data_IF_226638737524
#
_entry.id   IF_226638737524
#
_cell.length_a   1.000
_cell.length_b   1.000
_cell.length_c   1.000
_cell.angle_alpha   90.00
_cell.angle_beta   90.00
_cell.angle_gamma   90.00
#
_symmetry.space_group_name_H-M   'P 1'
#
loop_
_entity.id
_entity.type
_entity.pdbx_description
1 polymer ?
#
# COMPACT_ATOMS: atom_id res chain seq x y z
N UNK A 1 33.71 -57.92 -43.47
CA UNK A 1 34.52 -57.33 -43.00
C UNK A 1 34.53 -55.81 -43.95
N UNK A 2 34.45 -54.54 -43.56
CA UNK A 2 33.63 -53.57 -42.39
C UNK A 2 32.64 -53.36 -43.20
N UNK A 3 31.45 -52.91 -41.92
CA UNK A 3 30.20 -52.72 -42.21
C UNK A 3 29.95 -51.40 -41.02
N UNK A 4 30.40 -50.36 -40.86
CA UNK A 4 30.55 -49.36 -39.46
C UNK A 4 30.91 -48.36 -39.53
N UNK A 5 30.77 -47.53 -40.37
CA UNK A 5 30.50 -46.11 -40.33
C UNK A 5 29.43 -44.99 -40.57
N UNK A 6 28.30 -45.52 -39.72
CA UNK A 6 26.89 -44.76 -39.72
C UNK A 6 26.03 -44.69 -38.52
N UNK A 7 26.71 -44.61 -37.18
CA UNK A 7 26.30 -44.83 -36.00
C UNK A 7 26.60 -43.76 -34.74
N UNK A 8 26.96 -42.66 -35.13
CA UNK A 8 27.79 -41.71 -34.25
C UNK A 8 26.84 -40.32 -34.01
N UNK A 9 25.72 -39.95 -34.92
CA UNK A 9 24.68 -39.05 -35.79
C UNK A 9 23.78 -39.05 -34.91
N UNK A 10 23.11 -39.65 -34.08
CA UNK A 10 21.50 -39.43 -33.81
C UNK A 10 21.44 -39.40 -32.18
N UNK A 11 22.53 -40.08 -31.79
CA UNK A 11 22.62 -39.86 -29.82
C UNK A 11 22.71 -38.53 -29.69
N UNK A 12 23.05 -37.51 -30.16
CA UNK A 12 23.62 -36.09 -29.30
C UNK A 12 22.90 -35.84 -29.75
N UNK A 13 21.75 -35.50 -31.02
CA UNK A 13 20.45 -34.96 -31.32
C UNK A 13 19.57 -34.67 -30.18
N UNK A 14 18.59 -36.39 -29.25
CA UNK A 14 17.76 -36.11 -28.70
C UNK A 14 18.28 -35.87 -27.06
N UNK A 15 19.33 -35.41 -27.14
CA UNK A 15 19.47 -35.19 -25.67
C UNK A 15 19.93 -33.87 -25.32
N UNK A 16 19.34 -32.84 -26.31
CA UNK A 16 18.90 -31.11 -26.80
C UNK A 16 17.48 -31.04 -26.79
N UNK A 17 16.70 -31.57 -26.69
CA UNK A 17 15.47 -31.32 -27.10
C UNK A 17 14.43 -31.77 -25.49
N UNK A 18 15.12 -31.81 -24.46
CA UNK A 18 14.40 -32.32 -23.20
C UNK A 18 15.24 -31.23 -22.61
N UNK A 19 15.92 -30.55 -22.32
CA UNK A 19 16.31 -29.06 -21.47
C UNK A 19 15.25 -27.89 -22.11
N UNK A 20 14.45 -27.40 -21.40
CA UNK A 20 13.40 -25.75 -21.51
C UNK A 20 12.39 -26.53 -21.95
N UNK A 21 11.48 -27.53 -21.66
CA UNK A 21 9.91 -26.90 -21.57
C UNK A 21 9.65 -27.04 -20.39
N UNK A 22 10.65 -26.95 -19.10
CA UNK A 22 10.23 -26.90 -17.68
C UNK A 22 10.39 -25.29 -17.62
N UNK A 23 10.89 -24.51 -18.32
CA UNK A 23 11.63 -23.14 -18.14
C UNK A 23 11.10 -21.68 -18.88
N UNK A 24 10.05 -22.03 -19.56
CA UNK A 24 9.47 -21.04 -20.65
C UNK A 24 7.79 -20.81 -20.24
N UNK A 25 7.77 -20.86 -18.92
CA UNK A 25 6.49 -20.17 -18.88
C UNK A 25 7.05 -18.33 -18.16
N UNK A 26 7.49 -17.90 -18.62
CA UNK A 26 8.15 -16.74 -18.62
C UNK A 26 6.94 -15.50 -18.46
N UNK A 27 5.71 -15.79 -17.68
CA UNK A 27 4.65 -15.10 -17.10
C UNK A 27 5.32 -14.06 -16.64
N UNK A 28 5.45 -12.94 -17.42
CA UNK A 28 5.80 -11.40 -17.08
C UNK A 28 4.74 -11.16 -16.07
N UNK A 29 4.97 -11.27 -14.49
CA UNK A 29 4.00 -12.11 -13.57
C UNK A 29 3.21 -10.30 -13.57
N UNK A 30 1.92 -10.51 -13.69
CA UNK A 30 1.01 -9.97 -13.19
C UNK A 30 1.11 -10.39 -11.77
N UNK A 31 1.61 -9.37 -10.84
CA UNK A 31 1.05 -9.74 -9.48
C UNK A 31 -0.52 -10.13 -8.92
N UNK A 32 -0.50 -11.95 -8.78
CA UNK A 32 -1.84 -11.78 -7.95
C UNK A 32 -2.07 -10.95 -7.25
N UNK A 33 -3.12 -9.75 -6.92
CA UNK A 33 -3.33 -8.76 -6.10
C UNK A 33 -4.49 -9.80 -5.55
N UNK A 34 -4.52 -10.03 -4.14
CA UNK A 34 -6.25 -10.08 -3.32
C UNK A 34 -6.41 -9.17 -2.30
N UNK A 35 -7.23 -8.91 -2.32
CA UNK A 35 -7.91 -7.30 -1.61
C UNK A 35 -8.74 -7.83 -0.58
N UNK A 36 -8.80 -7.61 0.92
CA UNK A 36 -10.18 -7.72 1.51
C UNK A 36 -10.16 -6.25 2.57
N UNK A 37 -11.17 -5.47 2.68
CA UNK A 37 -11.54 -3.90 3.35
C UNK A 37 -12.47 -3.87 3.91
N UNK A 38 -12.64 -3.49 4.93
CA UNK A 38 -13.83 -3.23 5.56
C UNK A 38 -13.65 -2.03 6.45
N UNK A 39 -14.41 -1.15 6.72
CA UNK A 39 -14.45 0.37 7.00
C UNK A 39 -16.03 0.63 7.86
N UNK A 40 -16.39 1.09 8.68
CA UNK A 40 -17.12 1.26 9.73
C UNK A 40 -17.16 3.27 10.32
N UNK A 41 -17.63 3.34 10.44
CA UNK A 41 -18.11 4.71 10.80
C UNK A 41 -19.35 4.59 11.99
N UNK A 42 -19.18 5.25 13.08
CA UNK A 42 -20.30 5.35 13.80
C UNK A 42 -20.13 6.90 14.90
N UNK A 43 -21.61 7.51 14.27
CA UNK A 43 -21.65 8.95 15.48
C UNK A 43 -22.22 8.87 16.78
N UNK A 44 -21.26 9.27 17.92
CA UNK A 44 -21.40 9.35 19.20
C UNK A 44 -21.87 10.66 19.91
N UNK A 45 -22.96 10.67 20.14
CA UNK A 45 -23.25 12.10 21.00
C UNK A 45 -22.49 12.39 22.30
N UNK A 46 -21.65 13.47 22.75
CA UNK A 46 -21.11 13.03 23.98
C UNK A 46 -21.63 14.32 24.67
N UNK A 47 -21.31 14.00 26.27
CA UNK A 47 -22.27 15.49 27.15
C UNK A 47 -20.46 16.26 27.19
N UNK A 48 -20.37 17.25 26.58
CA UNK A 48 -19.83 18.26 26.72
C UNK A 48 -18.99 18.52 25.34
N UNK A 49 -18.23 17.38 24.59
CA UNK A 49 -17.82 17.75 23.22
C UNK A 49 -18.72 17.43 21.73
N UNK A 50 -20.39 17.11 22.11
CA UNK A 50 -20.93 17.30 21.02
C UNK A 50 -20.93 16.20 20.02
N UNK A 51 -21.06 15.71 18.89
CA UNK A 51 -21.16 14.72 18.26
C UNK A 51 -19.86 14.46 17.46
N UNK A 52 -18.98 13.53 18.20
CA UNK A 52 -18.13 12.54 17.65
C UNK A 52 -18.08 11.74 16.50
N UNK A 53 -17.66 11.45 15.74
CA UNK A 53 -17.49 10.25 14.91
C UNK A 53 -16.22 9.53 14.81
N UNK A 54 -16.38 8.25 15.17
CA UNK A 54 -15.60 7.16 15.61
C UNK A 54 -15.57 6.47 14.30
N UNK A 55 -14.31 6.28 13.55
CA UNK A 55 -14.29 5.94 12.31
C UNK A 55 -12.97 4.13 12.55
N UNK A 56 -13.14 3.08 11.38
CA UNK A 56 -12.60 2.39 11.96
C UNK A 56 -11.88 1.79 10.11
N UNK A 57 -10.93 1.31 9.21
CA UNK A 57 -10.26 0.76 8.45
C UNK A 57 -9.71 -0.10 8.50
N UNK A 58 -9.86 -1.32 8.42
CA UNK A 58 -9.39 -2.32 8.05
C UNK A 58 -9.17 -3.20 6.70
N UNK A 59 -7.61 -3.25 6.34
CA UNK A 59 -7.98 -4.04 4.58
C UNK A 59 -6.16 -4.57 4.67
N UNK A 60 -6.15 -5.80 4.17
CA UNK A 60 -5.36 -6.57 3.93
C UNK A 60 -4.87 -7.08 2.06
N UNK A 61 -3.65 -7.44 2.19
CA UNK A 61 -3.42 -7.45 0.74
C UNK A 61 -2.28 -8.99 0.60
N UNK A 62 -2.44 -9.63 -0.39
CA UNK A 62 -1.46 -10.44 -0.59
C UNK A 62 -1.06 -9.84 -2.53
N UNK A 63 0.45 -9.67 -2.20
CA UNK A 63 1.38 -9.43 -3.33
C UNK A 63 2.22 -10.43 -3.37
N UNK A 64 2.02 -10.82 -4.84
CA UNK A 64 3.26 -12.21 -5.09
C UNK A 64 3.94 -11.15 -6.45
N UNK A 65 5.14 -11.31 -6.41
CA UNK A 65 6.29 -10.63 -7.64
C UNK A 65 7.23 -11.49 -7.97
N UNK A 66 7.70 -11.35 -9.14
CA UNK A 66 9.25 -11.51 -9.16
C UNK A 66 10.27 -10.50 -9.50
N UNK A 67 9.83 -9.24 -8.45
CA UNK A 67 10.68 -8.35 -8.68
C UNK A 67 11.81 -8.32 -7.81
N UNK A 68 13.53 -8.94 -8.27
CA UNK A 68 14.33 -8.81 -7.31
C UNK A 68 15.11 -7.17 -7.27
N UNK A 69 14.56 -6.80 -6.31
CA UNK A 69 14.93 -4.99 -6.54
C UNK A 69 16.16 -5.08 -5.77
N UNK A 70 16.11 -6.21 -4.65
CA UNK A 70 17.37 -6.48 -3.63
C UNK A 70 17.33 -7.85 -3.13
N UNK A 71 18.61 -8.48 -2.69
CA UNK A 71 18.58 -10.05 -2.61
C UNK A 71 17.93 -10.97 -1.70
N UNK A 72 17.05 -10.08 -0.49
CA UNK A 72 16.45 -9.86 0.92
C UNK A 72 14.99 -9.98 0.19
N UNK A 73 14.74 -9.35 -0.99
CA UNK A 73 13.23 -9.14 -0.85
C UNK A 73 12.51 -10.61 -1.34
N UNK A 74 11.54 -10.72 -0.75
CA UNK A 74 10.98 -12.23 -0.70
C UNK A 74 9.71 -11.78 -2.04
N UNK A 75 9.71 -13.01 -2.78
CA UNK A 75 8.77 -13.37 -3.79
C UNK A 75 7.12 -12.56 -3.72
N UNK A 76 7.07 -13.34 -2.30
CA UNK A 76 5.25 -13.04 -1.80
C UNK A 76 5.22 -12.20 -0.69
N UNK A 77 4.39 -11.51 -0.48
CA UNK A 77 3.97 -10.93 0.99
C UNK A 77 2.83 -10.73 1.35
N UNK A 78 2.18 -11.18 2.24
CA UNK A 78 1.17 -10.98 2.85
C UNK A 78 0.82 -10.42 3.83
N UNK A 79 0.26 -9.62 3.64
CA UNK A 79 0.08 -7.52 4.99
C UNK A 79 -1.09 -7.32 4.88
N UNK A 80 -1.08 -6.14 6.22
CA UNK A 80 -1.79 -5.40 6.36
C UNK A 80 -1.56 -3.73 5.49
N UNK A 81 -2.34 -3.61 4.91
CA UNK A 81 -2.48 -2.35 4.01
C UNK A 81 -2.90 -0.97 4.62
N UNK A 82 -4.00 -1.17 5.75
CA UNK A 82 -4.39 -0.41 6.50
C UNK A 82 -5.25 -1.07 7.77
N UNK A 83 -4.66 -0.84 9.03
CA UNK A 83 -5.62 -1.15 9.74
C UNK A 83 -5.75 0.20 10.85
N UNK A 84 -6.97 1.53 10.62
CA UNK A 84 -6.64 2.40 11.32
C UNK A 84 -8.06 3.04 11.84
N UNK A 85 -7.52 3.66 13.00
CA UNK A 85 -9.41 4.07 14.03
C UNK A 85 -8.94 5.72 13.74
N UNK A 86 -9.96 6.06 13.07
CA UNK A 86 -10.27 7.62 13.10
C UNK A 86 -11.13 8.29 14.81
N UNK A 87 -10.76 9.43 15.19
CA UNK A 87 -11.66 10.42 15.96
C UNK A 87 -11.51 12.00 14.93
N UNK A 88 -13.07 12.11 15.19
CA UNK A 88 -13.10 13.39 14.09
C UNK A 88 -14.17 14.20 15.53
N UNK A 89 -14.02 15.92 15.10
CA UNK A 89 -15.00 16.33 15.59
C UNK A 89 -15.42 17.23 14.42
N UNK A 90 -16.53 17.03 13.72
CA UNK A 90 -17.37 18.60 12.87
C UNK A 90 -18.04 19.59 14.02
N UNK A 91 -17.28 20.67 13.72
CA UNK A 91 -18.25 21.63 14.56
C UNK A 91 -17.87 22.85 13.42
N UNK A 92 -18.53 24.02 13.90
CA UNK A 92 -19.18 25.48 13.16
C UNK A 92 -17.48 26.44 13.20
N UNK A 93 -17.33 26.59 14.69
CA UNK A 93 -16.25 26.98 15.00
C UNK A 93 -14.97 26.41 15.56
N UNK A 94 -15.30 24.59 16.14
CA UNK A 94 -13.54 24.45 16.06
C UNK A 94 -13.95 22.38 15.78
N UNK A 95 -13.41 21.99 14.76
CA UNK A 95 -12.95 20.55 14.52
C UNK A 95 -12.05 20.18 14.97
N UNK A 96 -11.50 18.74 14.86
CA UNK A 96 -10.72 18.12 15.09
C UNK A 96 -10.67 16.91 14.42
N UNK A 97 -9.36 16.45 14.02
CA UNK A 97 -9.60 14.91 13.15
C UNK A 97 -8.22 13.90 13.99
N UNK A 98 -8.16 13.27 14.39
CA UNK A 98 -6.88 12.05 15.15
C UNK A 98 -7.32 10.91 14.11
N UNK A 99 -6.15 10.19 13.28
CA UNK A 99 -6.25 9.19 12.34
C UNK A 99 -4.95 8.64 12.97
N UNK A 100 -4.71 7.26 13.55
CA UNK A 100 -3.72 6.50 14.22
C UNK A 100 -4.26 5.19 13.82
N UNK A 101 -2.90 4.27 13.80
CA UNK A 101 -3.06 2.88 13.60
C UNK A 101 -1.43 2.21 12.41
N UNK A 102 -1.77 0.88 12.02
CA UNK A 102 -0.80 0.45 11.12
C UNK A 102 -1.26 0.55 9.52
N UNK A 103 0.03 1.24 8.69
CA UNK A 103 -0.37 1.51 7.44
C UNK A 103 0.41 1.23 6.75
N UNK A 104 0.38 0.86 5.37
CA UNK A 104 1.54 0.07 4.37
C UNK A 104 1.60 1.39 2.72
N UNK A 105 2.40 0.97 2.30
CA UNK A 105 2.57 2.03 0.73
C UNK A 105 3.07 1.19 -0.39
N UNK A 106 2.54 -0.15 -0.45
CA UNK A 106 3.03 -0.74 -1.64
C UNK A 106 2.80 -0.23 -2.61
N UNK A 107 3.73 0.11 -3.22
CA UNK A 107 4.38 0.96 -3.98
C UNK A 107 4.80 -0.33 -5.49
N UNK A 108 4.64 -0.33 -7.02
CA UNK A 108 4.79 -0.30 -8.15
C UNK A 108 6.58 -0.57 -7.89
N UNK A 109 7.39 -1.22 -8.81
CA UNK A 109 8.70 -1.16 -8.70
C UNK A 109 9.74 -0.92 -7.32
N UNK A 110 8.97 -0.99 -6.22
CA UNK A 110 9.59 -0.69 -4.93
C UNK A 110 9.62 -2.50 -4.09
N UNK A 111 10.76 -2.47 -3.27
CA UNK A 111 10.60 -3.27 -2.29
C UNK A 111 9.12 -3.70 -1.71
N UNK A 112 9.06 -4.61 -1.23
CA UNK A 112 7.81 -5.13 -0.72
C UNK A 112 8.55 -5.29 1.01
N UNK A 113 8.31 -3.70 1.54
CA UNK A 113 8.35 -3.55 2.65
C UNK A 113 7.19 -3.78 4.04
N UNK A 114 7.57 -4.01 4.86
CA UNK A 114 6.53 -4.37 5.80
C UNK A 114 5.63 -3.20 6.26
N UNK A 115 4.74 -3.33 6.72
CA UNK A 115 3.10 -2.23 7.95
C UNK A 115 4.02 -1.68 8.48
N UNK A 116 4.68 -2.38 9.57
CA UNK A 116 5.73 -1.65 10.36
C UNK A 116 6.45 -0.61 9.93
N UNK A 117 7.78 -1.08 8.90
CA UNK A 117 8.25 0.17 8.30
C UNK A 117 7.82 1.46 7.92
N UNK A 118 6.48 1.38 7.14
CA UNK A 118 5.83 2.63 6.96
C UNK A 118 5.53 3.25 8.02
N UNK A 119 4.86 2.02 9.16
CA UNK A 119 4.20 2.92 10.56
C UNK A 119 5.54 3.65 11.48
N UNK A 120 6.37 3.16 11.24
CA UNK A 120 7.53 4.04 12.39
C UNK A 120 8.08 4.66 11.63
N UNK A 121 8.07 5.01 10.00
CA UNK A 121 9.04 6.44 9.54
C UNK A 121 8.05 7.56 9.52
N UNK A 122 6.37 7.13 9.40
CA UNK A 122 5.54 8.54 9.11
C UNK A 122 4.54 8.34 10.70
N UNK A 123 5.23 7.60 11.71
CA UNK A 123 4.40 7.77 13.19
C UNK A 123 3.21 6.95 12.66
N UNK A 124 2.49 5.92 14.15
CA UNK A 124 1.54 5.66 14.49
C UNK A 124 0.56 6.50 14.58
N UNK A 125 0.77 7.80 14.29
CA UNK A 125 -0.80 9.11 14.42
C UNK A 125 0.03 9.71 13.61
N UNK A 126 -0.35 9.19 11.92
CA UNK A 126 -0.40 9.74 10.59
C UNK A 126 -1.42 11.25 10.64
N UNK A 127 -2.34 11.50 11.13
CA UNK A 127 -3.35 12.42 11.29
C UNK A 127 -3.24 12.90 12.67
N UNK A 128 -3.64 14.11 12.81
CA UNK A 128 -3.56 14.87 14.13
C UNK A 128 -3.62 16.37 14.21
N UNK A 129 -4.86 16.49 13.61
CA UNK A 129 -4.49 18.26 13.06
C UNK A 129 -5.51 18.78 14.01
N UNK A 130 -6.11 20.16 13.91
CA UNK A 130 -7.32 20.97 14.66
C UNK A 130 -7.34 21.98 13.51
N UNK A 131 -8.29 22.59 13.46
CA UNK A 131 -9.39 23.89 12.79
C UNK A 131 -10.13 24.63 13.06
N UNK A 132 -9.97 25.42 13.12
CA UNK A 132 -10.35 26.80 12.99
C UNK A 132 -11.26 27.83 12.20
N UNK A 133 -12.82 27.69 12.28
CA UNK A 133 -13.23 28.32 11.24
C UNK A 133 -13.42 29.76 11.90
N UNK A 134 -12.73 30.56 10.81
CA UNK A 134 -12.51 32.27 11.57
C UNK A 134 -13.55 32.93 10.63
N UNK A 135 -13.74 32.66 9.39
CA UNK A 135 -15.27 33.03 8.71
C UNK A 135 -15.34 31.53 7.63
N UNK A 136 -16.48 32.29 7.03
CA UNK A 136 -17.28 31.18 5.97
C UNK A 136 -16.10 30.33 5.04
N UNK A 137 -15.30 31.41 4.69
CA UNK A 137 -14.11 31.12 3.67
C UNK A 137 -12.68 31.26 4.43
N UNK A 138 -12.76 31.03 5.67
CA UNK A 138 -10.74 31.10 6.37
C UNK A 138 -11.21 30.37 7.42
N UNK A 139 -10.31 29.16 6.96
CA UNK A 139 -10.30 28.18 8.25
C UNK A 139 -8.40 28.09 8.54
N UNK A 140 -8.37 28.04 9.79
CA UNK A 140 -6.48 27.73 9.65
C UNK A 140 -6.81 26.42 10.18
N UNK A 141 -5.35 25.75 9.98
CA UNK A 141 -5.50 24.69 10.46
C UNK A 141 -3.80 23.87 11.12
N UNK A 142 -3.84 23.54 11.89
CA UNK A 142 -2.35 23.16 12.55
C UNK A 142 -2.41 21.61 13.21
N UNK A 143 -1.54 21.76 13.12
CA UNK A 143 -0.80 20.11 13.59
C UNK A 143 -0.62 18.98 12.28
N UNK A 144 -0.79 17.46 12.58
CA UNK A 144 0.02 16.71 11.43
C UNK A 144 -1.23 16.56 10.14
N UNK A 145 -1.17 17.11 8.93
CA UNK A 145 -2.41 16.94 8.18
C UNK A 145 -1.59 16.21 7.07
N UNK A 146 -2.79 15.74 6.19
CA UNK A 146 -2.11 14.48 4.91
C UNK A 146 -2.17 15.68 4.01
N UNK A 147 -1.69 15.55 2.32
CA UNK A 147 -0.97 16.02 1.74
C UNK A 147 -2.67 16.11 0.74
N UNK A 148 -2.80 17.40 0.12
CA UNK A 148 -3.88 18.03 -0.72
C UNK A 148 -3.40 17.77 -1.80
N UNK A 149 -2.09 17.24 -2.63
CA UNK A 149 -1.89 17.45 -3.59
C UNK A 149 -1.34 15.77 -3.79
N UNK A 150 -2.34 15.45 -4.80
CA UNK A 150 -1.82 14.17 -5.35
C UNK A 150 -3.02 12.97 -6.54
N UNK A 151 -2.76 12.91 -6.62
CA UNK A 151 -3.70 11.69 -7.53
C UNK A 151 -4.03 10.53 -6.74
N UNK A 152 -3.53 9.82 -6.39
CA UNK A 152 -3.42 8.48 -5.22
C UNK A 152 -4.00 9.14 -3.89
N UNK A 153 -5.28 8.36 -3.05
CA UNK A 153 -5.60 8.96 -2.05
C UNK A 153 -4.23 8.47 -0.87
N UNK A 154 -4.76 9.02 0.36
CA UNK A 154 -3.23 9.11 1.15
C UNK A 154 -3.33 7.55 1.78
N UNK A 155 -4.25 6.89 2.22
CA UNK A 155 -4.25 5.41 2.75
C UNK A 155 -4.76 4.43 1.49
N UNK A 156 -4.24 3.78 1.74
CA UNK A 156 -4.12 2.37 1.00
C UNK A 156 -5.80 1.83 1.00
N UNK A 157 -6.32 2.11 1.73
CA UNK A 157 -8.12 1.22 1.47
C UNK A 157 -8.69 2.40 1.35
N UNK A 158 -8.18 3.35 0.67
CA UNK A 158 -8.89 4.41 0.18
C UNK A 158 -8.75 4.54 -1.22
N UNK A 159 -7.80 3.49 -1.96
CA UNK A 159 -7.43 3.72 -3.27
C UNK A 159 -7.69 2.68 -4.15
N UNK A 160 -8.67 2.76 -5.39
CA UNK A 160 -9.13 1.98 -6.26
C UNK A 160 -8.11 0.74 -6.22
N UNK A 161 -6.78 1.05 -6.48
CA UNK A 161 -5.51 0.27 -6.89
C UNK A 161 -4.72 -0.37 -5.29
N UNK A 162 -4.07 -1.74 -5.25
CA UNK A 162 -4.12 -1.81 -3.64
C UNK A 162 -2.03 -0.96 -4.00
N UNK A 163 -1.51 -1.36 -5.24
CA UNK A 163 -0.27 -1.07 -5.46
C UNK A 163 -0.64 0.47 -5.63
N UNK A 164 0.70 1.51 -5.37
CA UNK A 164 0.91 2.67 -5.94
C UNK A 164 1.20 3.16 -7.09
N UNK A 165 1.80 3.92 -8.23
CA UNK A 165 2.58 4.04 -8.98
C UNK A 165 3.62 4.21 -8.80
N UNK A 166 4.45 4.15 -9.85
CA UNK A 166 6.13 4.13 -9.76
C UNK A 166 6.45 5.73 -9.16
N UNK A 167 5.59 6.87 -9.84
CA UNK A 167 6.07 8.29 -8.71
C UNK A 167 5.15 8.53 -7.96
N UNK A 168 4.77 7.98 -7.17
CA UNK A 168 3.82 8.35 -6.32
C UNK A 168 5.01 8.64 -4.94
N UNK A 169 6.12 8.46 -4.67
CA UNK A 169 7.21 8.88 -3.72
C UNK A 169 7.60 10.39 -4.01
N UNK A 170 7.20 10.34 -5.13
CA UNK A 170 7.29 12.15 -5.39
C UNK A 170 6.04 13.35 -4.53
N UNK A 171 5.11 12.49 -4.40
CA UNK A 171 4.44 13.52 -3.57
C UNK A 171 4.96 13.60 -2.46
N UNK A 172 4.81 14.70 -1.76
CA UNK A 172 4.55 14.82 -0.18
C UNK A 172 3.45 13.67 0.99
N UNK A 173 3.37 13.21 2.14
CA UNK A 173 2.18 12.55 2.55
C UNK A 173 1.65 13.51 3.31
N UNK A 174 2.64 13.73 4.97
CA UNK A 174 2.28 14.70 5.89
C UNK A 174 3.10 15.47 5.95
N UNK A 175 2.54 16.72 6.28
CA UNK A 175 2.82 18.09 6.43
C UNK A 175 2.72 18.30 7.77
N UNK A 176 3.89 19.37 8.32
CA UNK A 176 3.43 20.25 9.70
C UNK A 176 2.46 21.50 9.54
N UNK A 177 1.67 21.38 9.66
CA UNK A 177 0.74 22.62 9.36
C UNK A 177 1.07 23.79 10.70
N UNK A 178 0.90 25.26 10.15
CA UNK A 178 1.18 25.93 11.31
C UNK A 178 -0.35 26.84 11.83
#
# INVERSE_FOLDING_TARGET
MVRNHMRLTKKNISRRRSMNLRKSLSLSLFGLVFTASAVYALEVNTEGLGKLEIGGALSGYLLSGDQKITEENRKSRTDLSSALISVSKKGEFFSFTLQGGAYAFPTIGMPLSKTSDFTDMFSPLPLAYVELNLARDLTLSAGRLGTLIGYEALFTYQNNYIQRGLVWNMQPLFHHGI
#
